data_IF_697127421079
#
_entry.id   IF_697127421079
#
_cell.length_a   1.000
_cell.length_b   1.000
_cell.length_c   1.000
_cell.angle_alpha   90.00
_cell.angle_beta   90.00
_cell.angle_gamma   90.00
#
_symmetry.space_group_name_H-M   'P 1'
#
loop_
_entity.id
_entity.type
_entity.pdbx_description
1 polymer ?
#
# COMPACT_ATOMS: atom_id res chain seq x y z
N UNK A 1 -3.71 -39.06 6.04
CA UNK A 1 -3.95 -37.67 6.28
C UNK A 1 -2.56 -36.95 6.43
N UNK A 2 -2.58 -35.88 5.88
CA UNK A 2 -0.86 -35.32 6.08
C UNK A 2 -0.84 -34.75 7.33
N UNK A 3 0.28 -34.99 7.92
CA UNK A 3 0.37 -34.62 9.19
C UNK A 3 1.81 -33.94 9.31
N UNK A 4 1.78 -32.79 10.43
CA UNK A 4 3.25 -32.02 10.47
C UNK A 4 3.32 -31.82 11.70
N UNK A 5 4.48 -31.56 12.40
CA UNK A 5 4.77 -31.08 13.81
C UNK A 5 4.74 -29.76 13.86
N UNK A 6 5.42 -29.35 15.12
CA UNK A 6 5.92 -28.03 15.61
C UNK A 6 7.29 -27.62 14.80
N UNK A 7 7.84 -28.70 14.60
CA UNK A 7 9.55 -29.00 14.32
C UNK A 7 9.78 -28.92 12.71
N UNK A 8 8.33 -29.52 12.29
CA UNK A 8 8.56 -29.43 10.57
C UNK A 8 8.05 -27.76 10.22
N UNK A 9 7.55 -26.90 10.77
CA UNK A 9 7.03 -25.60 11.08
C UNK A 9 7.75 -24.89 10.76
N UNK A 10 9.11 -24.82 12.33
CA UNK A 10 10.12 -24.18 12.53
C UNK A 10 11.44 -24.50 11.50
N UNK A 11 11.17 -25.73 10.96
CA UNK A 11 12.35 -26.06 10.22
C UNK A 11 11.96 -25.20 8.32
N UNK A 12 10.62 -25.49 8.30
CA UNK A 12 10.25 -25.25 7.25
C UNK A 12 10.04 -23.36 6.88
N UNK A 13 9.99 -22.43 8.60
CA UNK A 13 10.52 -21.17 8.22
C UNK A 13 12.18 -21.00 8.49
N UNK A 14 12.92 -21.69 9.06
CA UNK A 14 14.07 -21.16 9.00
C UNK A 14 14.47 -21.66 6.96
N UNK A 15 14.17 -22.81 6.71
CA UNK A 15 14.29 -22.54 5.14
C UNK A 15 13.94 -21.54 4.20
N UNK A 16 12.87 -21.31 4.91
CA UNK A 16 12.44 -19.86 3.73
C UNK A 16 12.90 -18.98 4.27
N UNK A 17 13.43 -18.50 5.41
CA UNK A 17 14.07 -17.47 6.22
C UNK A 17 15.66 -17.49 5.28
N UNK A 18 16.69 -18.71 4.84
CA UNK A 18 17.55 -18.73 4.48
C UNK A 18 17.52 -18.13 2.94
N UNK A 19 16.37 -18.35 2.43
CA UNK A 19 15.98 -18.33 0.85
C UNK A 19 15.86 -16.54 0.58
N UNK A 20 15.50 -15.68 1.75
CA UNK A 20 14.95 -14.55 1.54
C UNK A 20 13.34 -14.62 1.88
N UNK A 21 12.60 -15.42 1.86
CA UNK A 21 11.59 -15.34 1.49
C UNK A 21 10.41 -14.39 2.78
N UNK A 22 10.23 -13.11 2.68
CA UNK A 22 9.44 -12.25 3.58
C UNK A 22 8.57 -12.91 4.42
N UNK A 23 8.76 -12.53 6.04
CA UNK A 23 8.42 -13.18 7.31
C UNK A 23 6.64 -13.52 7.14
N UNK A 24 6.07 -11.94 6.61
CA UNK A 24 4.95 -12.82 6.63
C UNK A 24 4.10 -13.71 5.77
N UNK A 25 5.13 -13.93 4.66
CA UNK A 25 4.54 -14.30 3.32
C UNK A 25 4.68 -16.34 3.82
N UNK A 26 5.75 -16.19 4.81
CA UNK A 26 5.99 -17.76 4.93
C UNK A 26 4.97 -18.72 4.89
N UNK A 27 3.69 -18.07 5.68
CA UNK A 27 2.81 -19.05 6.08
C UNK A 27 2.03 -19.83 4.96
N UNK A 28 1.93 -18.60 4.00
CA UNK A 28 1.43 -19.28 2.52
C UNK A 28 2.42 -20.22 1.95
N UNK A 29 3.58 -20.21 2.27
CA UNK A 29 4.84 -20.98 1.10
C UNK A 29 4.36 -21.97 2.49
N UNK A 30 4.50 -22.26 3.47
CA UNK A 30 4.34 -23.39 4.38
C UNK A 30 3.06 -24.34 4.13
N UNK A 31 2.58 -23.23 4.01
CA UNK A 31 1.10 -24.24 3.66
C UNK A 31 1.05 -25.09 2.05
N UNK A 32 1.26 -24.12 1.24
CA UNK A 32 1.59 -24.53 -0.51
C UNK A 32 2.65 -25.81 -0.33
N UNK A 33 4.02 -25.36 0.62
CA UNK A 33 4.74 -26.89 0.78
C UNK A 33 4.08 -28.02 1.10
N UNK A 34 3.80 -27.90 1.98
CA UNK A 34 2.96 -29.03 3.09
C UNK A 34 1.61 -29.72 2.43
N UNK A 35 0.93 -28.87 1.79
CA UNK A 35 -0.12 -29.32 1.14
C UNK A 35 0.19 -29.84 -0.60
N UNK A 36 0.82 -29.21 -1.32
CA UNK A 36 1.18 -29.46 -2.44
C UNK A 36 -0.03 -29.31 -3.73
N UNK A 37 -0.48 -30.15 -4.13
CA UNK A 37 -1.77 -30.59 -4.81
C UNK A 37 -2.80 -29.84 -4.34
N UNK A 38 -3.01 -30.22 -2.86
CA UNK A 38 -4.28 -29.78 -1.68
C UNK A 38 -4.75 -28.38 -1.60
N UNK A 39 -3.10 -27.66 -2.54
CA UNK A 39 -2.97 -26.54 -1.70
C UNK A 39 -4.51 -25.79 -2.44
N UNK A 40 -5.35 -24.97 -1.44
CA UNK A 40 -6.44 -23.98 -2.20
C UNK A 40 -6.72 -22.84 -1.10
N UNK A 41 -7.09 -22.18 -1.77
CA UNK A 41 -7.57 -20.85 -1.08
C UNK A 41 -9.00 -20.38 -1.20
N UNK A 42 -9.94 -20.21 -0.32
CA UNK A 42 -11.23 -19.68 -0.44
C UNK A 42 -12.17 -21.21 -0.78
N UNK A 43 -13.10 -20.96 -1.78
CA UNK A 43 -14.10 -21.98 -2.04
C UNK A 43 -12.89 -23.76 -2.31
N UNK A 44 -13.37 -24.66 -1.36
CA UNK A 44 -12.74 -25.57 -1.26
C UNK A 44 -11.36 -25.58 -0.14
N UNK A 45 -11.19 -24.54 0.24
CA UNK A 45 -10.02 -24.54 0.92
C UNK A 45 -9.57 -25.65 1.64
N UNK A 46 -8.72 -26.50 1.82
CA UNK A 46 -8.18 -27.32 2.56
C UNK A 46 -7.98 -27.22 4.30
N UNK A 47 -8.75 -27.64 4.93
CA UNK A 47 -9.18 -27.30 6.52
C UNK A 47 -7.51 -27.20 6.91
N UNK A 48 -6.51 -28.16 6.61
CA UNK A 48 -4.92 -27.82 7.51
C UNK A 48 -4.53 -26.67 6.88
N UNK A 49 -5.12 -25.68 5.89
CA UNK A 49 -4.60 -24.49 5.81
C UNK A 49 -4.47 -23.75 6.95
N UNK A 50 -5.68 -23.59 7.78
CA UNK A 50 -6.26 -22.68 9.05
C UNK A 50 -5.06 -23.30 9.90
N UNK A 51 -4.95 -24.69 10.19
CA UNK A 51 -4.24 -25.40 10.94
C UNK A 51 -2.72 -24.84 10.93
N UNK A 52 -2.03 -25.01 9.74
CA UNK A 52 -1.05 -24.51 9.51
C UNK A 52 -0.47 -23.01 9.93
N UNK A 53 -1.83 -21.95 9.39
CA UNK A 53 -1.48 -20.35 9.99
C UNK A 53 -1.31 -20.60 11.32
N UNK A 54 -2.31 -20.90 12.21
CA UNK A 54 -2.56 -20.88 13.53
C UNK A 54 -1.36 -21.63 14.09
N UNK A 55 -0.84 -22.88 13.81
CA UNK A 55 0.59 -22.84 14.33
C UNK A 55 1.61 -22.15 13.70
N UNK A 56 1.81 -21.42 12.90
CA UNK A 56 2.91 -20.43 12.84
C UNK A 56 2.35 -18.91 13.21
N UNK A 57 1.21 -19.28 13.88
CA UNK A 57 0.42 -17.72 14.81
C UNK A 57 0.93 -18.53 16.20
N UNK A 58 1.19 -19.27 16.73
CA UNK A 58 1.41 -20.00 18.21
C UNK A 58 2.98 -20.17 18.12
N UNK A 59 3.65 -20.33 17.22
CA UNK A 59 5.10 -21.02 17.12
C UNK A 59 6.09 -18.74 17.36
N UNK A 60 4.84 -18.13 16.33
CA UNK A 60 5.95 -17.17 15.41
C UNK A 60 4.56 -16.44 15.44
N UNK A 61 4.69 -15.56 16.92
CA UNK A 61 3.26 -14.29 17.57
C UNK A 61 3.47 -13.52 16.34
N UNK A 62 4.48 -12.98 15.91
CA UNK A 62 4.07 -11.63 14.83
C UNK A 62 3.60 -12.07 13.56
N UNK A 63 3.71 -13.39 13.45
CA UNK A 63 2.68 -13.54 11.83
C UNK A 63 1.51 -12.99 12.06
N UNK A 64 0.44 -13.62 13.34
CA UNK A 64 -0.78 -12.92 13.79
C UNK A 64 -0.88 -11.63 13.13
N UNK A 65 0.25 -10.70 12.99
CA UNK A 65 -0.23 -8.82 12.68
C UNK A 65 0.92 -8.83 11.35
N UNK A 66 1.09 -9.65 10.44
CA UNK A 66 1.93 -8.91 9.13
C UNK A 66 1.13 -9.91 7.94
N UNK A 67 0.45 -11.29 8.63
CA UNK A 67 -0.05 -12.43 8.07
C UNK A 67 -1.50 -12.33 7.58
N UNK A 68 -2.00 -12.11 6.79
CA UNK A 68 -1.91 -12.17 5.35
C UNK A 68 -1.46 -10.66 4.75
N UNK A 69 -0.40 -10.44 3.87
CA UNK A 69 -0.33 -9.05 3.39
C UNK A 69 0.66 -9.15 2.03
N UNK A 70 -0.07 -8.38 1.54
CA UNK A 70 0.18 -8.36 0.05
C UNK A 70 0.69 -6.85 -0.25
N UNK A 71 0.55 -5.35 0.60
CA UNK A 71 0.66 -4.64 0.70
C UNK A 71 0.91 -4.07 2.25
N UNK A 72 1.02 -2.38 2.43
CA UNK A 72 0.96 -1.48 3.46
C UNK A 72 0.97 -0.40 3.51
N UNK A 73 -0.22 0.29 3.98
CA UNK A 73 -0.21 1.89 4.20
C UNK A 73 -0.77 2.14 5.21
N UNK A 74 -1.86 3.72 5.11
CA UNK A 74 -2.58 4.30 6.29
C UNK A 74 -3.59 4.45 6.21
N UNK A 75 -4.16 5.14 7.02
CA UNK A 75 -6.06 5.49 7.22
C UNK A 75 -5.16 6.93 8.39
N UNK A 76 -6.07 7.91 8.55
CA UNK A 76 -5.62 8.34 9.69
C UNK A 76 -7.21 9.11 9.70
N UNK A 77 -7.55 9.15 11.35
CA UNK A 77 -9.02 9.97 11.88
C UNK A 77 -7.68 11.65 12.70
N UNK A 78 -7.68 12.52 11.70
CA UNK A 78 -7.57 13.68 12.02
C UNK A 78 -5.35 13.00 12.53
N UNK A 79 -5.07 13.26 13.45
CA UNK A 79 -3.31 12.91 13.92
C UNK A 79 -3.72 11.54 14.31
N UNK A 80 -4.28 10.62 14.26
CA UNK A 80 -4.89 9.96 14.72
C UNK A 80 -4.07 8.51 13.72
N UNK A 81 -3.28 8.23 13.85
CA UNK A 81 -2.93 6.95 12.68
C UNK A 81 -2.73 5.70 12.63
N UNK A 82 -3.49 4.87 11.94
CA UNK A 82 -3.62 3.22 11.37
C UNK A 82 -2.57 2.79 10.36
N UNK A 83 -1.73 2.50 10.55
CA UNK A 83 -1.22 1.53 9.44
C UNK A 83 -2.73 -0.14 9.29
N UNK A 84 -2.63 0.04 8.24
CA UNK A 84 -3.37 -1.02 7.30
C UNK A 84 -2.31 -1.84 6.28
N UNK A 85 -2.50 -3.40 7.03
CA UNK A 85 -1.54 -4.28 5.73
C UNK A 85 -3.40 -4.62 4.78
N UNK A 86 -3.02 -4.86 3.66
CA UNK A 86 -3.73 -5.02 2.38
C UNK A 86 -3.54 -6.73 2.38
N UNK A 87 -4.48 -7.20 3.10
CA UNK A 87 -4.64 -9.08 2.78
C UNK A 87 -4.38 -9.09 1.55
N UNK A 88 -4.30 -10.18 1.22
CA UNK A 88 -4.60 -11.59 0.11
C UNK A 88 -5.92 -11.84 -0.02
N UNK A 89 -6.57 -11.78 -1.50
CA UNK A 89 -7.64 -12.03 -1.82
C UNK A 89 -7.44 -13.02 -2.97
N UNK A 90 -8.65 -14.11 -3.02
CA UNK A 90 -8.73 -14.72 -4.59
C UNK A 90 -10.01 -14.78 -4.97
N UNK A 91 -10.61 -14.33 -5.73
CA UNK A 91 -11.67 -14.00 -6.85
C UNK A 91 -12.44 -13.12 -6.40
N UNK A 92 -13.70 -13.15 -6.24
CA UNK A 92 -14.57 -11.94 -5.84
C UNK A 92 -15.14 -11.91 -4.77
N UNK A 93 -14.33 -10.81 -4.00
CA UNK A 93 -14.53 -10.70 -2.47
C UNK A 93 -15.40 -9.79 -2.47
N UNK A 94 -16.79 -9.57 -1.89
CA UNK A 94 -17.36 -8.03 -1.51
C UNK A 94 -16.51 -7.86 -0.16
N UNK A 95 -15.94 -6.48 -0.57
CA UNK A 95 -14.82 -5.77 0.37
C UNK A 95 -15.63 -5.19 1.16
N UNK A 96 -15.61 -5.23 2.51
CA UNK A 96 -16.72 -4.04 3.43
C UNK A 96 -14.86 -3.14 3.81
N UNK A 97 -15.30 -2.31 3.75
CA UNK A 97 -14.24 -1.18 4.03
C UNK A 97 -13.25 -1.24 5.50
N UNK A 98 -14.69 -0.73 6.34
CA UNK A 98 -14.13 -1.34 8.08
C UNK A 98 -13.27 -3.02 8.14
N UNK A 99 -13.75 -3.73 7.72
CA UNK A 99 -13.29 -4.74 7.92
C UNK A 99 -11.71 -5.24 7.11
N UNK A 100 -11.68 -4.46 5.95
CA UNK A 100 -10.64 -4.32 4.95
C UNK A 100 -9.38 -3.20 5.98
N UNK A 101 -10.22 -2.48 6.95
CA UNK A 101 -9.30 -1.68 7.55
C UNK A 101 -9.03 -2.02 9.20
N UNK A 102 -9.17 -2.97 9.28
CA UNK A 102 -8.73 -4.22 10.36
C UNK A 102 -10.16 -4.00 11.76
N UNK A 103 -11.56 -3.52 11.34
CA UNK A 103 -12.16 -2.81 12.56
C UNK A 103 -12.99 -4.42 12.41
N UNK A 104 -13.29 -4.79 13.64
CA UNK A 104 -14.67 -5.68 13.65
C UNK A 104 -15.90 -5.25 13.14
N UNK A 105 -16.23 -3.93 13.50
CA UNK A 105 -17.93 -3.80 13.00
C UNK A 105 -17.17 -2.28 12.20
N UNK A 106 -18.45 -1.76 11.73
CA UNK A 106 -19.40 -0.69 10.74
C UNK A 106 -18.51 0.80 11.90
N UNK A 107 -19.64 0.08 12.85
CA UNK A 107 -19.98 1.09 14.57
C UNK A 107 -18.09 1.90 14.99
N UNK A 108 -17.66 0.48 15.08
CA UNK A 108 -16.13 0.52 15.66
C UNK A 108 -15.75 1.48 14.99
N UNK A 109 -15.44 1.22 13.45
CA UNK A 109 -14.63 2.15 12.25
C UNK A 109 -15.18 3.93 12.64
N UNK A 110 -16.63 4.26 12.42
CA UNK A 110 -17.17 5.21 12.53
C UNK A 110 -16.78 6.17 13.80
N UNK A 111 -17.15 5.10 14.88
CA UNK A 111 -15.98 5.95 16.14
C UNK A 111 -14.80 6.22 16.52
N UNK A 112 -13.82 5.18 15.50
CA UNK A 112 -12.32 5.69 15.17
C UNK A 112 -12.56 7.11 14.73
N UNK A 113 -13.16 7.06 13.31
CA UNK A 113 -13.34 8.25 12.42
C UNK A 113 -14.20 9.59 13.25
N UNK A 114 -14.24 9.42 15.18
CA UNK A 114 -14.83 10.44 15.32
C UNK A 114 -16.48 10.93 15.46
N UNK A 115 -17.05 9.97 14.28
CA UNK A 115 -18.50 9.98 13.65
C UNK A 115 -18.58 11.46 12.90
N UNK A 116 -17.50 11.25 12.25
CA UNK A 116 -17.60 12.13 11.34
C UNK A 116 -17.76 11.90 9.49
N UNK A 117 -18.36 12.19 8.64
CA UNK A 117 -18.37 11.41 8.17
C UNK A 117 -17.63 11.98 6.72
N UNK A 118 -17.08 13.22 6.96
CA UNK A 118 -15.62 13.11 5.92
C UNK A 118 -14.05 12.51 6.13
N UNK A 119 -14.38 12.42 7.53
CA UNK A 119 -13.10 11.51 8.23
C UNK A 119 -13.65 10.16 7.78
N UNK A 120 -14.44 9.59 7.68
CA UNK A 120 -14.99 8.23 7.37
C UNK A 120 -14.84 7.98 6.01
N UNK A 121 -14.94 8.92 5.02
CA UNK A 121 -14.60 9.04 3.57
C UNK A 121 -13.23 8.83 3.35
N UNK A 122 -12.38 9.97 3.46
CA UNK A 122 -11.13 10.15 3.93
C UNK A 122 -10.57 8.56 3.87
N UNK A 123 -10.84 8.01 4.92
CA UNK A 123 -9.72 6.68 5.43
C UNK A 123 -10.94 5.59 4.51
N UNK A 124 -11.80 5.70 4.44
CA UNK A 124 -12.17 4.93 2.98
C UNK A 124 -11.52 5.06 1.96
N UNK A 125 -11.44 6.09 0.86
CA UNK A 125 -10.61 6.56 -0.02
C UNK A 125 -9.09 6.29 -0.26
N UNK A 126 -8.79 6.63 1.52
CA UNK A 126 -6.93 5.94 1.85
C UNK A 126 -6.69 4.35 1.56
N UNK A 127 -8.11 3.60 1.97
CA UNK A 127 -8.11 2.36 1.90
C UNK A 127 -8.04 1.98 0.52
N UNK A 128 -9.03 2.37 -0.05
CA UNK A 128 -8.98 2.15 -1.52
C UNK A 128 -7.53 2.48 -2.54
N UNK A 129 -6.77 3.52 -2.06
CA UNK A 129 -5.97 3.72 -2.64
C UNK A 129 -4.63 3.09 -2.28
N UNK A 130 -4.65 2.00 -1.13
CA UNK A 130 -3.61 1.19 -0.91
C UNK A 130 -3.92 0.06 -1.82
N UNK A 131 -5.02 -0.29 -1.72
CA UNK A 131 -5.64 -1.56 -2.59
C UNK A 131 -5.36 -1.19 -3.91
N UNK A 132 -5.42 -0.28 -4.04
CA UNK A 132 -5.58 -0.13 -6.03
C UNK A 132 -3.69 -0.25 -6.34
N UNK A 133 -3.29 0.55 -5.58
CA UNK A 133 -1.54 0.40 -5.31
C UNK A 133 -0.93 -0.80 -5.17
N UNK A 134 -1.83 -1.96 -4.25
CA UNK A 134 -1.19 -3.01 -3.89
C UNK A 134 -1.16 -3.95 -4.91
N UNK A 135 -2.71 -3.99 -5.81
CA UNK A 135 -3.32 -5.51 -6.39
C UNK A 135 -2.56 -4.92 -8.00
N UNK A 136 -3.05 -3.01 -7.88
CA UNK A 136 -2.15 -3.05 -9.49
C UNK A 136 -0.86 -3.32 -9.71
N UNK A 137 0.01 -3.34 -8.85
CA UNK A 137 1.16 -3.70 -8.83
C UNK A 137 1.02 -5.20 -9.11
N UNK A 138 0.85 -5.94 -8.87
CA UNK A 138 0.12 -7.63 -8.90
C UNK A 138 -0.12 -8.08 -10.32
N UNK A 139 -1.43 -7.18 -11.02
CA UNK A 139 -1.78 -7.04 -12.48
C UNK A 139 -1.05 -7.49 -13.34
N UNK A 140 0.54 -6.45 -13.40
CA UNK A 140 1.05 -5.91 -14.06
C UNK A 140 2.84 -7.07 -13.63
N UNK A 141 2.96 -8.00 -13.33
CA UNK A 141 3.73 -9.07 -13.28
C UNK A 141 4.73 -9.38 -14.09
N UNK A 142 3.73 -9.73 -15.04
CA UNK A 142 3.95 -10.10 -16.91
C UNK A 142 5.05 -9.07 -17.51
N UNK A 143 5.60 -7.66 -17.25
CA UNK A 143 5.19 -6.94 -18.12
C UNK A 143 7.47 -6.65 -18.17
N UNK A 144 8.32 -6.76 -19.13
CA UNK A 144 9.30 -7.13 -19.37
C UNK A 144 10.06 -5.97 -19.44
N UNK A 145 9.87 -4.50 -17.74
CA UNK A 145 10.51 -3.78 -17.79
C UNK A 145 10.76 -3.79 -15.95
N UNK A 146 11.65 -2.54 -15.81
CA UNK A 146 11.71 -2.10 -14.45
C UNK A 146 10.79 -1.64 -13.70
N UNK A 147 9.61 -1.54 -14.22
CA UNK A 147 8.51 -0.70 -13.46
C UNK A 147 8.23 -1.21 -12.40
N UNK A 148 8.37 -2.54 -12.38
CA UNK A 148 7.74 -3.45 -11.56
C UNK A 148 8.71 -3.22 -9.77
N UNK A 149 10.23 -3.07 -10.14
CA UNK A 149 10.77 -2.47 -9.07
C UNK A 149 11.04 -1.61 -8.78
N UNK A 150 10.71 -0.48 -9.39
CA UNK A 150 10.18 1.34 -8.81
C UNK A 150 8.54 1.03 -8.08
N UNK A 151 7.57 0.33 -8.61
CA UNK A 151 6.67 0.64 -7.59
C UNK A 151 7.20 -0.71 -6.59
N UNK A 152 7.19 -1.75 -6.57
CA UNK A 152 8.00 -2.15 -5.14
C UNK A 152 8.75 -1.33 -4.33
N UNK A 153 9.65 -0.67 -4.81
CA UNK A 153 10.50 0.24 -3.76
C UNK A 153 9.57 0.87 -3.33
N UNK A 154 8.61 1.93 -4.03
CA UNK A 154 7.62 3.12 -3.74
C UNK A 154 6.63 2.36 -2.26
N UNK A 155 5.81 0.80 -3.19
CA UNK A 155 5.42 0.31 -1.72
C UNK A 155 6.02 0.21 -0.25
N UNK A 156 7.84 -0.64 -0.54
CA UNK A 156 8.44 -0.23 0.64
C UNK A 156 8.58 1.02 0.91
N UNK A 157 8.65 1.87 0.63
CA UNK A 157 8.58 3.34 0.85
C UNK A 157 7.10 3.64 1.58
N UNK A 158 6.05 3.61 1.22
CA UNK A 158 4.40 3.55 1.75
C UNK A 158 4.64 2.75 3.26
N UNK A 159 5.24 1.74 3.08
CA UNK A 159 5.63 0.76 4.37
C UNK A 159 6.06 1.39 5.47
N UNK A 160 7.25 1.98 5.01
CA UNK A 160 8.01 2.56 6.54
C UNK A 160 7.63 3.92 6.76
N UNK A 161 6.74 4.54 6.02
CA UNK A 161 6.31 5.58 6.25
C UNK A 161 4.53 5.53 7.20
N UNK A 162 3.84 4.61 7.26
CA UNK A 162 2.67 3.70 7.58
C UNK A 162 3.43 3.40 8.95
N UNK A 163 4.51 2.90 9.53
CA UNK A 163 5.82 2.00 10.58
C UNK A 163 5.54 3.59 11.62
N UNK A 164 6.33 4.63 10.71
CA UNK A 164 6.92 6.08 11.25
C UNK A 164 5.28 5.92 12.14
N UNK A 165 4.72 6.87 11.37
CA UNK A 165 3.57 7.78 11.71
C UNK A 165 2.48 7.13 12.74
N UNK A 166 2.54 5.47 12.61
CA UNK A 166 1.85 4.96 13.41
C UNK A 166 2.04 5.04 14.62
N UNK A 167 3.19 5.64 15.06
CA UNK A 167 4.21 5.47 16.36
C UNK A 167 3.39 7.26 17.27
N UNK A 168 3.05 7.08 18.10
CA UNK A 168 2.59 8.25 18.94
C UNK A 168 3.45 9.23 19.48
N UNK A 169 4.91 8.81 18.62
CA UNK A 169 6.20 10.05 18.82
C UNK A 169 5.96 11.32 18.26
N UNK A 170 6.59 12.06 18.29
CA UNK A 170 7.13 13.32 17.96
C UNK A 170 7.20 12.89 16.13
N UNK A 171 7.13 13.11 15.49
CA UNK A 171 7.53 13.24 13.91
C UNK A 171 8.48 13.63 13.92
N UNK A 172 9.59 13.25 12.92
CA UNK A 172 11.05 13.41 12.30
C UNK A 172 11.05 13.66 11.18
N UNK A 173 11.62 14.81 10.62
CA UNK A 173 11.91 15.29 9.25
C UNK A 173 12.12 14.17 8.32
N UNK A 174 12.92 12.95 9.09
CA UNK A 174 13.17 11.63 8.43
C UNK A 174 12.44 11.17 7.57
N UNK A 175 10.45 11.13 8.15
CA UNK A 175 9.89 10.50 7.44
C UNK A 175 9.39 11.22 5.71
N UNK A 176 9.71 12.78 5.55
CA UNK A 176 9.52 13.23 4.22
C UNK A 176 10.23 12.67 3.49
N UNK A 177 11.27 11.75 3.61
CA UNK A 177 12.48 11.32 2.26
C UNK A 177 10.94 10.42 1.62
N UNK A 178 10.76 9.01 2.25
CA UNK A 178 10.11 7.93 2.11
C UNK A 178 8.94 8.39 1.66
N UNK A 179 7.73 9.90 2.03
CA UNK A 179 6.79 10.11 1.65
C UNK A 179 7.25 10.37 -0.04
N UNK A 180 8.22 11.46 -0.25
CA UNK A 180 8.82 11.90 -1.37
C UNK A 180 8.86 10.75 -2.31
N UNK A 181 9.72 9.98 -1.84
CA UNK A 181 10.29 8.39 -2.86
C UNK A 181 8.87 7.55 -3.72
N UNK A 182 8.04 7.35 -2.06
CA UNK A 182 6.84 7.33 -2.42
C UNK A 182 5.92 7.61 -3.67
N UNK A 183 5.96 8.87 -3.67
CA UNK A 183 5.63 9.42 -5.45
C UNK A 183 6.20 9.48 -6.03
N UNK A 184 7.56 9.74 -6.22
CA UNK A 184 8.56 9.62 -7.57
C UNK A 184 8.68 8.70 -7.89
N UNK A 185 8.75 7.38 -7.11
CA UNK A 185 9.17 5.95 -7.17
C UNK A 185 7.64 5.08 -8.44
N UNK A 186 6.52 6.02 -7.98
CA UNK A 186 5.21 5.10 -8.62
C UNK A 186 5.01 5.90 -9.64
N UNK A 187 5.40 7.38 -9.84
CA UNK A 187 5.46 7.76 -11.09
C UNK A 187 5.98 7.64 -12.28
N UNK A 188 7.81 7.22 -11.99
CA UNK A 188 8.95 6.51 -12.76
C UNK A 188 8.26 5.33 -13.23
N UNK A 189 7.78 4.75 -12.33
CA UNK A 189 7.69 3.44 -12.98
C UNK A 189 6.59 3.27 -13.44
N UNK A 190 5.38 3.56 -13.24
CA UNK A 190 3.99 3.89 -14.24
C UNK A 190 4.86 4.84 -16.03
N UNK A 191 5.46 5.66 -15.67
CA UNK A 191 5.96 6.31 -16.91
C UNK A 191 6.79 5.51 -17.43
N UNK A 192 7.57 4.68 -17.21
CA UNK A 192 8.71 3.43 -17.47
C UNK A 192 7.78 2.21 -17.96
N UNK A 193 6.48 1.73 -17.24
CA UNK A 193 5.34 1.24 -18.02
C UNK A 193 4.85 1.62 -19.20
N UNK A 194 4.87 2.92 -19.27
CA UNK A 194 4.16 3.45 -20.68
C UNK A 194 5.13 3.92 -21.66
N UNK A 195 6.52 3.39 -21.51
CA UNK A 195 7.45 3.44 -22.59
C UNK A 195 8.29 4.49 -22.39
N UNK A 196 8.47 4.97 -21.30
CA UNK A 196 9.45 6.21 -21.20
C UNK A 196 10.68 5.63 -20.62
N UNK A 197 11.78 5.86 -21.24
CA UNK A 197 13.22 5.28 -20.98
C UNK A 197 13.61 6.02 -20.01
N UNK A 198 13.86 4.86 -19.38
CA UNK A 198 15.15 5.33 -17.67
C UNK A 198 16.14 6.31 -17.36
N UNK A 199 16.87 6.24 -18.57
CA UNK A 199 17.71 7.42 -18.35
C UNK A 199 16.89 8.59 -18.71
N UNK A 200 15.93 8.86 -19.24
CA UNK A 200 15.02 10.19 -19.21
C UNK A 200 14.57 10.34 -17.75
N UNK A 201 13.83 9.54 -17.11
CA UNK A 201 13.47 9.46 -15.99
C UNK A 201 14.68 10.14 -14.73
N UNK A 202 15.67 9.43 -15.13
CA UNK A 202 16.75 9.97 -14.11
C UNK A 202 17.94 11.16 -14.42
N UNK A 203 17.25 11.60 -15.77
CA UNK A 203 18.30 12.87 -16.08
C UNK A 203 17.62 14.26 -14.94
N UNK A 204 18.62 14.77 -14.78
CA UNK A 204 17.56 16.21 -13.70
C UNK A 204 17.52 17.07 -14.33
N UNK A 205 17.94 17.39 -15.48
CA UNK A 205 17.51 18.44 -17.21
C UNK A 205 16.20 18.08 -17.20
N UNK A 206 14.97 16.85 -17.56
CA UNK A 206 14.36 16.52 -17.54
C UNK A 206 13.30 16.27 -16.44
N UNK A 207 13.25 15.56 -15.55
CA UNK A 207 12.28 14.82 -14.67
C UNK A 207 13.31 14.72 -13.23
N UNK A 208 14.80 14.15 -13.08
CA UNK A 208 14.82 13.80 -11.99
C UNK A 208 13.86 13.68 -10.94
N UNK A 209 14.67 14.31 -9.72
CA UNK A 209 13.33 14.48 -8.25
C UNK A 209 12.17 15.46 -8.20
N UNK A 210 12.22 16.20 -9.86
CA UNK A 210 11.18 16.98 -9.53
C UNK A 210 9.77 16.30 -9.71
N UNK A 211 9.02 16.40 -8.77
CA UNK A 211 7.81 15.43 -8.62
C UNK A 211 6.58 16.05 -9.43
N UNK A 212 6.37 17.15 -9.69
CA UNK A 212 5.21 17.86 -10.76
C UNK A 212 5.40 17.63 -12.63
N UNK A 213 6.96 17.83 -12.68
CA UNK A 213 7.36 17.67 -13.77
C UNK A 213 6.58 16.12 -14.56
N UNK A 214 7.03 15.08 -13.21
CA UNK A 214 7.03 13.38 -13.29
C UNK A 214 5.27 13.37 -13.08
N UNK A 215 4.61 13.96 -12.60
CA UNK A 215 2.93 14.49 -12.54
C UNK A 215 2.54 14.94 -13.78
N UNK A 216 2.88 15.95 -14.41
CA UNK A 216 2.62 16.48 -15.66
C UNK A 216 2.61 15.18 -17.29
N UNK A 217 4.00 14.87 -17.17
CA UNK A 217 3.97 13.88 -17.88
C UNK A 217 3.57 12.19 -17.71
N UNK A 218 3.14 12.24 -16.61
CA UNK A 218 2.23 11.05 -16.68
C UNK A 218 0.37 11.45 -17.28
N UNK A 219 0.22 12.73 -16.83
CA UNK A 219 -1.21 13.46 -17.17
C UNK A 219 -0.92 13.36 -18.76
N UNK A 220 0.12 14.05 -19.64
CA UNK A 220 0.40 14.30 -20.92
C UNK A 220 0.83 12.60 -21.23
N UNK A 221 0.91 11.52 -21.26
CA UNK A 221 1.18 10.25 -21.85
C UNK A 221 -0.18 9.24 -21.36
N UNK A 222 -1.03 9.66 -20.04
CA UNK A 222 -1.65 8.66 -20.32
C UNK A 222 -2.91 9.48 -18.80
N UNK A 223 -3.87 9.49 -19.78
CA UNK A 223 -5.08 10.62 -18.86
C UNK A 223 -5.58 10.13 -17.86
N UNK A 224 -6.43 10.40 -17.19
CA UNK A 224 -6.99 9.94 -15.66
C UNK A 224 -8.10 10.96 -15.05
N UNK A 225 -8.99 10.25 -14.51
CA UNK A 225 -10.03 10.99 -13.52
C UNK A 225 -9.33 12.08 -12.44
N UNK A 226 -8.10 10.97 -12.34
CA UNK A 226 -7.60 11.89 -11.22
C UNK A 226 -6.25 12.92 -11.16
N UNK A 227 -6.37 13.23 -12.82
CA UNK A 227 -5.44 14.77 -12.42
C UNK A 227 -5.41 15.87 -12.56
N UNK A 228 -6.33 16.06 -12.22
CA UNK A 228 -6.61 17.45 -11.68
C UNK A 228 -5.89 17.33 -9.85
N UNK A 229 -6.51 16.63 -9.37
CA UNK A 229 -6.04 16.31 -7.39
C UNK A 229 -4.84 15.91 -7.31
N UNK A 230 -4.28 15.09 -8.62
CA UNK A 230 -2.97 14.68 -8.42
C UNK A 230 -2.26 15.78 -8.28
N UNK A 231 -1.55 16.88 -9.48
CA UNK A 231 -1.24 17.65 -9.98
C UNK A 231 -1.54 19.06 -8.69
N UNK A 232 -2.74 19.04 -8.39
CA UNK A 232 -2.97 19.67 -7.00
C UNK A 232 -2.41 19.48 -5.71
N UNK A 233 -2.10 18.22 -5.25
CA UNK A 233 -1.69 17.65 -3.95
C UNK A 233 0.20 17.41 -4.41
N UNK A 234 0.71 17.49 -5.45
CA UNK A 234 1.74 17.59 -5.99
C UNK A 234 2.98 18.91 -5.59
N UNK A 235 2.30 20.12 -5.84
CA UNK A 235 2.12 20.85 -4.95
C UNK A 235 2.42 21.37 -3.92
N UNK A 236 1.93 20.70 -3.05
CA UNK A 236 2.31 20.75 -1.54
C UNK A 236 3.29 19.99 -0.97
N UNK A 237 4.09 19.05 -1.78
CA UNK A 237 5.17 18.38 -1.40
C UNK A 237 6.29 19.38 -1.21
N UNK A 238 7.59 18.77 -0.11
CA UNK A 238 8.68 19.41 0.51
C UNK A 238 9.53 19.61 -0.63
N UNK A 239 10.42 20.13 -1.05
CA UNK A 239 12.15 20.29 -1.56
C UNK A 239 12.86 19.42 -0.60
N UNK A 240 12.34 18.33 -0.35
CA UNK A 240 13.13 17.26 0.23
C UNK A 240 14.81 17.34 0.21
N UNK A 241 15.38 17.22 -1.01
CA UNK A 241 16.70 17.45 -1.12
C UNK A 241 17.02 18.67 -0.55
N UNK A 242 16.93 19.64 -0.40
CA UNK A 242 17.35 20.70 0.25
C UNK A 242 17.33 20.51 1.46
N UNK A 243 16.00 20.09 2.66
CA UNK A 243 15.26 20.20 3.63
C UNK A 243 16.11 18.85 4.30
N UNK A 244 16.99 18.09 4.19
CA UNK A 244 17.44 16.69 4.36
C UNK A 244 17.94 17.47 6.05
N UNK A 245 18.91 18.36 6.05
CA UNK A 245 19.76 18.67 7.17
C UNK A 245 18.76 19.94 7.96
N UNK A 246 17.65 19.83 8.24
CA UNK A 246 16.72 20.50 8.84
C UNK A 246 15.89 20.18 9.68
N UNK A 247 15.57 20.30 11.08
CA UNK A 247 14.09 19.70 11.61
C UNK A 247 13.09 20.53 10.64
N UNK A 248 12.10 19.42 10.04
CA UNK A 248 11.01 19.90 9.75
C UNK A 248 9.60 21.19 10.86
N UNK A 249 8.99 21.90 9.85
CA UNK A 249 8.23 23.12 10.49
C UNK A 249 6.83 22.67 10.10
N UNK A 250 6.73 21.34 10.11
CA UNK A 250 5.24 21.15 9.17
C UNK A 250 5.15 20.26 10.82
N UNK A 251 3.71 20.57 10.98
CA UNK A 251 2.72 20.08 12.13
C UNK A 251 2.13 18.46 11.66
N UNK A 252 2.50 17.70 12.76
CA UNK A 252 1.69 16.31 12.33
C UNK A 252 0.80 15.73 11.42
N UNK A 253 -0.08 17.03 11.50
CA UNK A 253 -1.50 16.72 10.78
C UNK A 253 -1.12 17.24 8.90
N UNK A 254 0.28 18.03 8.66
CA UNK A 254 0.49 17.82 7.44
C UNK A 254 1.23 16.90 6.94
N UNK A 255 2.26 16.47 8.22
CA UNK A 255 3.22 15.39 7.33
C UNK A 255 2.15 14.07 7.05
N UNK A 256 1.04 13.80 7.89
CA UNK A 256 0.37 12.60 7.27
C UNK A 256 -0.56 13.23 6.14
N UNK A 257 -0.88 14.29 6.15
CA UNK A 257 -1.65 14.62 4.81
C UNK A 257 -0.81 14.72 3.84
N UNK A 258 0.11 14.71 3.66
CA UNK A 258 1.30 14.59 2.96
C UNK A 258 1.69 13.62 2.24
N UNK A 259 1.78 12.76 3.76
CA UNK A 259 1.73 11.55 3.13
C UNK A 259 0.11 10.34 2.70
N UNK A 260 -0.69 10.86 3.07
CA UNK A 260 -1.96 10.15 2.37
C UNK A 260 -1.76 10.56 0.99
N UNK A 261 -1.65 11.89 0.44
CA UNK A 261 -1.10 12.54 -0.89
C UNK A 261 -0.31 11.71 -1.61
N UNK A 262 1.05 11.08 -1.03
CA UNK A 262 1.76 10.03 -1.44
C UNK A 262 0.68 9.15 -1.83
N UNK A 263 0.38 8.43 -1.00
CA UNK A 263 -0.47 6.70 -0.96
C UNK A 263 -1.34 7.58 -1.99
N UNK A 264 -2.22 8.31 -2.43
CA UNK A 264 -3.13 8.82 -3.63
C UNK A 264 -2.31 8.91 -4.96
N UNK A 265 -1.38 9.52 -5.02
CA UNK A 265 -0.34 9.73 -6.33
C UNK A 265 0.12 8.01 -6.79
N UNK A 266 0.71 7.55 -5.57
CA UNK A 266 1.25 6.16 -5.92
C UNK A 266 -0.13 5.11 -6.40
N UNK A 267 -1.12 5.37 -6.07
CA UNK A 267 -1.91 4.09 -6.26
C UNK A 267 -3.16 5.08 -7.56
N UNK A 268 -2.98 6.06 -7.97
CA UNK A 268 -3.34 6.52 -8.90
C UNK A 268 -2.32 6.36 -10.46
N UNK A 269 -1.31 7.00 -9.76
CA UNK A 269 -0.28 6.46 -11.19
C UNK A 269 0.03 4.71 -11.81
N UNK A 270 -0.42 3.66 -10.53
CA UNK A 270 -0.99 2.80 -10.75
C UNK A 270 -2.09 1.92 -11.56
N UNK A 271 -3.22 3.13 -11.53
CA UNK A 271 -4.52 3.11 -11.57
C UNK A 271 -4.68 2.85 -13.38
N UNK A 272 -3.85 4.20 -13.78
CA UNK A 272 -3.54 4.02 -14.95
C UNK A 272 -3.25 3.19 -15.92
N UNK A 273 -2.53 2.15 -15.54
CA UNK A 273 -1.82 0.51 -16.24
C UNK A 273 -2.55 -0.44 -15.78
N UNK A 274 -3.40 -0.58 -15.00
CA UNK A 274 -3.45 -1.49 -13.90
C UNK A 274 -5.08 -2.23 -14.11
N UNK A 275 -5.87 -1.10 -14.92
CA UNK A 275 -7.33 -1.60 -14.14
C UNK A 275 -8.33 -1.75 -13.29
N UNK A 276 -7.25 -1.84 -12.32
CA UNK A 276 -7.52 -1.82 -10.64
C UNK A 276 -8.05 -0.22 -10.00
N UNK A 277 -9.36 -0.47 -9.88
CA UNK A 277 -10.00 1.36 -9.16
C UNK A 277 -11.03 0.68 -8.05
N UNK A 278 -10.36 0.64 -7.34
CA UNK A 278 -11.53 0.51 -5.75
C UNK A 278 -12.13 1.46 -5.42
N UNK A 279 -11.09 2.72 -5.88
CA UNK A 279 -11.59 3.92 -5.66
C UNK A 279 -12.89 4.49 -6.46
N UNK A 280 -13.07 4.15 -7.62
CA UNK A 280 -14.40 4.24 -8.73
C UNK A 280 -15.88 3.52 -7.77
N UNK A 281 -15.31 2.64 -7.29
CA UNK A 281 -16.55 1.87 -6.46
C UNK A 281 -16.95 2.55 -5.34
N UNK A 282 -15.63 2.86 -4.50
CA UNK A 282 -16.23 4.30 -3.35
C UNK A 282 -16.97 5.00 -3.90
N UNK A 283 -16.37 5.97 -5.09
CA UNK A 283 -17.47 6.89 -5.87
C UNK A 283 -18.89 7.03 -6.30
N UNK A 284 -18.58 5.85 -6.63
CA UNK A 284 -20.47 5.23 -6.97
C UNK A 284 -21.47 4.53 -6.00
N UNK A 285 -20.54 4.66 -4.77
CA UNK A 285 -21.30 4.41 -3.30
C UNK A 285 -21.63 5.35 -2.52
N UNK A 286 -22.76 5.36 -1.29
CA UNK A 286 -23.42 5.87 -0.90
C UNK A 286 -22.32 7.00 -0.31
N UNK A 287 -20.71 7.07 -0.06
CA UNK A 287 -19.86 7.74 0.14
C UNK A 287 -19.44 8.77 -1.13
N UNK A 288 -20.32 8.75 -2.45
CA UNK A 288 -19.83 10.09 -3.28
C UNK A 288 -18.74 10.04 -3.78
N UNK A 289 -18.08 11.14 -4.60
CA UNK A 289 -17.25 11.84 -4.90
C UNK A 289 -16.42 12.03 -4.26
N UNK A 290 -14.75 11.47 -4.40
CA UNK A 290 -13.64 11.70 -3.90
C UNK A 290 -13.37 13.68 -3.76
N UNK A 291 -14.29 14.57 -4.80
CA UNK A 291 -13.27 16.11 -4.97
C UNK A 291 -14.41 16.23 -3.51
N UNK A 292 -15.65 15.71 -3.18
CA UNK A 292 -16.38 16.38 -1.80
C UNK A 292 -15.49 15.99 -0.87
N UNK A 293 -14.04 15.87 -0.24
CA UNK A 293 -13.93 15.57 0.74
C UNK A 293 -12.05 15.80 0.30
N UNK A 294 -11.63 16.15 -0.72
CA UNK A 294 -10.34 16.53 -0.99
C UNK A 294 -10.21 17.83 -1.56
N UNK A 295 -9.55 19.19 -1.37
CA UNK A 295 -9.76 19.97 -1.91
C UNK A 295 -8.44 20.08 -2.73
#
# INVERSE_FOLDING_TARGET
>A
MIKFTDDDILRIDEHFAQEGIPFHARPFHAANKILGTRFSIGFGQDPLFDEIVHTYERLIPEVKFTWPGMGTGLVASLDRVKKVTVGIAFGTVNLKIYKGLGFSTETEWFDWCRKDYKIAAKSAFAFADMHDLVYGINENITKENNSLIFWGLAAEQMKLVSESLSQSGSISSSVLQPICLTAELSMKGTLLHLGIPERDLRNPKLFGHNLFKLGEKMVQVESHKDDQLLLGMLNKFPNYVEDRYRETQLTRLEVISIALSAQFIAASAVRRVSGRDLSSQIENSEVGLRSNYFP
#
